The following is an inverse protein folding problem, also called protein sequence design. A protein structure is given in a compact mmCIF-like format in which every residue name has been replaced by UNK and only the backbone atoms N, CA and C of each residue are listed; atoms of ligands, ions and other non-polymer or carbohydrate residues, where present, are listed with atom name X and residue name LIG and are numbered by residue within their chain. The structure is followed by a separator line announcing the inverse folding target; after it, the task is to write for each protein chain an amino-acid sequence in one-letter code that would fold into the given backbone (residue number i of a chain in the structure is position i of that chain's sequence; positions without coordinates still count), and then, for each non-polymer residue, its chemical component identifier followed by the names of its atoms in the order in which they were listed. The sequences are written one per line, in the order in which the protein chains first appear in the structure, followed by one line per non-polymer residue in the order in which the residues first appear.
data_IF_490771656427
#
_entry.id   IF_490771656427
#
_cell.length_a   1.000
_cell.length_b   1.000
_cell.length_c   1.000
_cell.angle_alpha   90.00
_cell.angle_beta   90.00
_cell.angle_gamma   90.00
#
_symmetry.space_group_name_H-M   'P 1'
#
loop_
_entity.id
_entity.type
_entity.pdbx_description
1 polymer ?
#
# COMPACT_ATOMS: atom_id res chain seq x y z
N UNK A 1 -23.41 6.59 -65.37
CA UNK A 1 -22.96 5.09 -64.56
C UNK A 1 -22.04 5.10 -63.67
N UNK A 2 -22.98 4.60 -62.56
CA UNK A 2 -22.40 4.65 -60.91
C UNK A 2 -21.75 3.11 -60.61
N UNK A 3 -20.89 2.91 -60.08
CA UNK A 3 -20.03 1.69 -59.85
C UNK A 3 -21.12 1.23 -58.37
N UNK A 4 -21.31 0.92 -57.75
CA UNK A 4 -21.76 0.47 -56.42
C UNK A 4 -20.58 0.03 -56.13
N UNK A 5 -19.86 -0.44 -55.32
CA UNK A 5 -18.94 -1.32 -54.57
C UNK A 5 -19.50 -1.78 -53.21
N UNK A 6 -19.82 -3.35 -53.44
CA UNK A 6 -20.11 -3.84 -51.86
C UNK A 6 -18.97 -4.04 -51.14
N UNK A 7 -19.01 -3.71 -50.50
CA UNK A 7 -17.93 -4.22 -49.23
C UNK A 7 -18.54 -5.25 -48.55
N UNK A 8 -18.69 -6.59 -48.88
CA UNK A 8 -18.79 -7.83 -47.97
C UNK A 8 -17.52 -7.59 -46.77
N UNK A 9 -17.84 -7.18 -46.07
CA UNK A 9 -17.32 -7.25 -44.54
C UNK A 9 -17.69 -8.79 -43.86
N UNK A 10 -16.42 -9.61 -44.09
CA UNK A 10 -16.20 -11.07 -43.56
C UNK A 10 -16.61 -11.12 -41.89
N UNK A 11 -17.72 -11.44 -41.07
CA UNK A 11 -17.76 -11.56 -40.19
C UNK A 11 -17.21 -13.28 -40.01
N UNK A 12 -15.66 -13.37 -39.79
CA UNK A 12 -14.78 -14.75 -39.29
C UNK A 12 -15.49 -15.02 -37.92
N UNK A 13 -16.29 -16.20 -37.57
CA UNK A 13 -16.12 -16.37 -36.27
C UNK A 13 -15.14 -16.47 -35.12
N UNK A 14 -14.65 -15.87 -34.76
CA UNK A 14 -14.54 -15.49 -33.20
C UNK A 14 -13.33 -16.81 -32.64
N UNK A 15 -12.48 -17.50 -33.08
CA UNK A 15 -12.31 -18.54 -32.58
C UNK A 15 -12.17 -18.67 -30.93
N UNK A 16 -12.66 -19.94 -30.80
CA UNK A 16 -13.09 -19.82 -28.87
C UNK A 16 -11.44 -19.67 -28.66
N UNK A 17 -11.43 -18.63 -27.68
CA UNK A 17 -10.08 -18.17 -27.22
C UNK A 17 -9.26 -19.38 -25.95
N UNK A 18 -9.12 -20.39 -26.24
CA UNK A 18 -8.08 -21.45 -25.44
C UNK A 18 -8.48 -20.81 -23.97
N UNK A 19 -9.19 -21.27 -23.33
CA UNK A 19 -8.88 -21.12 -21.65
C UNK A 19 -7.69 -21.37 -21.00
N UNK A 20 -7.08 -20.76 -20.65
CA UNK A 20 -5.71 -20.71 -19.84
C UNK A 20 -5.77 -21.50 -18.64
N UNK A 21 -5.67 -22.46 -19.13
CA UNK A 21 -5.50 -24.11 -18.18
C UNK A 21 -4.02 -23.92 -17.50
N UNK A 22 -4.15 -22.58 -16.98
CA UNK A 22 -3.13 -22.62 -16.09
C UNK A 22 -3.33 -22.69 -14.72
N UNK A 23 -2.84 -23.62 -14.24
CA UNK A 23 -3.11 -23.55 -12.52
C UNK A 23 -2.79 -22.37 -11.46
N UNK A 24 -4.03 -21.72 -11.00
CA UNK A 24 -3.99 -20.30 -9.98
C UNK A 24 -2.41 -20.88 -9.16
N UNK A 25 -1.38 -19.63 -9.41
CA UNK A 25 -0.49 -19.56 -8.82
C UNK A 25 -0.44 -19.97 -7.38
N UNK A 26 0.31 -20.31 -6.75
CA UNK A 26 0.58 -20.85 -5.39
C UNK A 26 0.91 -19.60 -4.59
N UNK A 27 0.68 -19.48 -3.22
CA UNK A 27 0.85 -18.62 -2.12
C UNK A 27 0.44 -17.16 -2.73
N UNK A 28 1.02 -16.19 -1.91
CA UNK A 28 -0.09 -14.50 -2.05
C UNK A 28 1.22 -13.94 -3.09
N UNK A 29 0.06 -12.86 -4.20
CA UNK A 29 0.82 -12.47 -4.56
C UNK A 29 2.05 -11.65 -4.20
N UNK A 30 3.20 -11.13 -4.92
CA UNK A 30 4.29 -10.09 -4.62
C UNK A 30 3.73 -8.95 -4.44
N UNK A 31 4.54 -8.12 -3.44
CA UNK A 31 4.61 -6.69 -3.75
C UNK A 31 5.29 -6.29 -4.93
N UNK A 32 5.07 -5.03 -6.09
CA UNK A 32 5.75 -4.68 -7.08
C UNK A 32 6.13 -3.19 -6.18
N UNK A 33 7.68 -3.29 -5.93
CA UNK A 33 8.14 -1.84 -5.81
C UNK A 33 9.07 -1.37 -6.59
N UNK A 34 9.25 -0.27 -6.59
CA UNK A 34 10.10 0.12 -7.49
C UNK A 34 11.24 1.02 -6.56
N UNK A 35 12.29 0.08 -6.96
CA UNK A 35 13.93 0.97 -5.92
C UNK A 35 14.52 1.06 -6.87
N UNK A 36 15.52 2.29 -6.06
CA UNK A 36 15.99 3.33 -6.92
C UNK A 36 17.71 3.33 -5.64
N UNK A 37 18.71 3.16 -5.93
CA UNK A 37 19.82 3.70 -4.54
C UNK A 37 19.49 4.95 -4.26
N UNK A 38 19.84 5.17 -3.37
CA UNK A 38 19.98 6.57 -3.12
C UNK A 38 21.55 6.91 -3.50
N UNK A 39 21.97 7.81 -2.72
CA UNK A 39 23.71 8.53 -2.80
C UNK A 39 24.24 7.90 -2.08
N UNK A 40 23.90 7.43 -1.25
CA UNK A 40 25.27 6.29 -0.47
C UNK A 40 25.17 5.38 -0.66
N UNK A 41 24.78 4.94 -2.47
CA UNK A 41 24.32 3.46 -2.31
C UNK A 41 24.04 2.46 -2.04
N UNK A 42 23.11 2.77 -0.96
CA UNK A 42 22.29 1.86 -0.43
C UNK A 42 20.61 1.57 -1.31
N UNK A 43 20.20 0.19 -0.66
CA UNK A 43 18.72 -0.06 -1.27
C UNK A 43 17.92 -0.34 0.35
N UNK A 44 16.85 0.64 0.88
CA UNK A 44 16.60 0.56 2.41
C UNK A 44 15.17 0.38 1.80
N UNK A 45 14.14 -0.47 2.72
CA UNK A 45 12.97 -0.55 2.40
C UNK A 45 12.51 -0.04 3.78
N UNK A 46 10.95 0.64 3.75
CA UNK A 46 10.38 1.04 5.32
C UNK A 46 9.09 -0.44 4.89
N UNK A 47 8.92 -0.85 5.93
CA UNK A 47 8.17 -2.24 6.30
C UNK A 47 7.46 -2.18 7.40
N UNK A 48 6.09 -1.97 6.92
CA UNK A 48 5.19 -1.96 8.01
C UNK A 48 4.35 -3.24 8.14
N UNK A 49 4.76 -3.63 9.81
CA UNK A 49 4.45 -4.81 10.38
C UNK A 49 3.93 -4.74 11.48
N UNK A 50 2.50 -5.44 11.29
CA UNK A 50 1.12 -5.37 12.33
C UNK A 50 1.87 -5.72 13.68
N UNK A 51 1.96 -5.26 14.67
CA UNK A 51 2.60 -5.72 16.00
C UNK A 51 1.39 -5.47 16.85
N UNK A 52 1.46 -6.70 17.90
CA UNK A 52 0.18 -6.66 19.04
C UNK A 52 1.13 -6.04 20.53
N UNK A 53 0.51 -4.85 20.91
CA UNK A 53 1.12 -4.25 22.12
C UNK A 53 0.44 -3.84 23.37
N UNK A 54 0.56 -4.19 24.52
CA UNK A 54 -0.07 -4.30 25.84
C UNK A 54 0.15 -2.67 25.79
N UNK A 55 -1.10 -2.05 26.05
CA UNK A 55 -1.27 -0.42 26.50
C UNK A 55 -2.20 -0.40 27.85
N UNK A 56 -1.70 0.15 28.64
CA UNK A 56 -2.34 0.64 29.75
C UNK A 56 -3.12 1.92 29.57
N UNK A 57 -4.33 1.82 29.72
CA UNK A 57 -5.84 2.31 29.53
C UNK A 57 -6.83 2.40 30.63
N UNK A 58 -6.53 3.88 31.24
CA UNK A 58 -7.87 4.36 31.99
C UNK A 58 -9.08 3.99 31.52
N UNK A 59 -9.50 3.19 31.65
CA UNK A 59 -11.51 3.39 31.96
C UNK A 59 -11.98 4.02 32.66
N UNK A 60 -12.80 4.80 32.69
CA UNK A 60 -14.08 5.14 33.67
C UNK A 60 -14.99 3.95 33.56
N UNK A 61 -15.35 2.84 34.71
CA UNK A 61 -16.39 2.45 34.51
C UNK A 61 -17.53 2.58 35.75
N UNK A 62 -18.82 2.59 36.05
CA UNK A 62 -19.68 3.15 36.92
C UNK A 62 -19.88 1.71 38.02
N UNK A 63 -19.16 2.06 38.84
CA UNK A 63 -19.82 0.90 40.09
C UNK A 63 -20.08 1.20 40.82
N UNK A 64 -21.37 1.02 41.33
CA UNK A 64 -22.59 1.65 42.31
C UNK A 64 -22.91 2.94 42.05
N UNK A 65 -22.84 3.25 40.68
CA UNK A 65 -23.34 4.26 40.38
C UNK A 65 -22.48 5.51 40.56
N UNK A 66 -21.10 5.08 41.13
CA UNK A 66 -20.11 5.97 41.36
C UNK A 66 -19.11 5.81 39.82
N UNK A 67 -18.31 7.01 39.10
CA UNK A 67 -17.59 6.64 38.59
C UNK A 67 -16.21 6.25 38.74
N UNK A 68 -15.30 5.03 38.55
CA UNK A 68 -14.27 4.68 39.44
C UNK A 68 -13.35 4.88 38.00
N UNK A 69 -11.94 5.29 37.68
CA UNK A 69 -11.17 4.86 37.05
C UNK A 69 -10.46 3.84 37.19
N UNK A 70 -10.63 2.92 36.20
CA UNK A 70 -9.86 1.11 36.55
C UNK A 70 -8.67 1.61 35.41
N UNK A 71 -7.86 0.63 35.71
CA UNK A 71 -6.29 0.98 34.82
C UNK A 71 -6.75 -0.49 33.92
N UNK A 72 -6.68 -0.52 32.74
CA UNK A 72 -7.09 -2.14 32.09
C UNK A 72 -5.63 -2.16 31.12
N UNK A 73 -5.09 -3.70 30.87
CA UNK A 73 -4.03 -3.53 30.15
C UNK A 73 -5.14 -3.90 28.94
N UNK A 74 -4.66 -3.59 28.01
CA UNK A 74 -5.73 -3.50 26.64
C UNK A 74 -4.39 -4.15 25.42
N UNK A 75 -4.30 -5.51 25.38
CA UNK A 75 -4.21 -5.47 23.48
C UNK A 75 -4.17 -4.78 22.72
N UNK A 76 -3.52 -3.79 22.26
CA UNK A 76 -3.94 -3.02 21.49
C UNK A 76 -2.47 -3.59 20.16
N UNK A 77 -3.37 -3.45 18.74
CA UNK A 77 -3.23 -3.80 17.35
C UNK A 77 -2.34 -2.53 17.23
N UNK A 78 -1.10 -2.36 16.82
CA UNK A 78 -0.23 -1.30 16.38
C UNK A 78 0.47 -1.34 14.86
N UNK A 79 1.41 -0.93 14.38
CA UNK A 79 1.78 -0.66 12.94
C UNK A 79 2.91 -0.20 13.30
N UNK A 80 4.10 -1.04 12.95
CA UNK A 80 5.38 -0.78 13.53
C UNK A 80 6.49 -0.62 12.03
N UNK A 81 7.32 -0.01 12.14
CA UNK A 81 8.11 0.33 10.69
C UNK A 81 9.48 0.56 11.34
N UNK A 82 9.67 -0.56 10.22
CA UNK A 82 10.91 -1.17 10.22
C UNK A 82 11.95 -0.74 8.38
N UNK A 83 13.02 0.12 8.79
CA UNK A 83 13.38 0.45 7.94
C UNK A 83 14.50 -1.01 7.64
N UNK A 84 14.49 -1.47 6.41
CA UNK A 84 15.26 -2.86 5.90
C UNK A 84 16.33 -2.42 5.62
N UNK A 85 17.94 -2.66 5.18
CA UNK A 85 18.54 -2.57 3.91
C UNK A 85 18.50 -4.06 3.54
N UNK A 86 18.08 -4.18 2.21
CA UNK A 86 18.55 -4.69 1.40
C UNK A 86 19.44 -5.83 1.24
N UNK A 87 21.17 -5.08 1.52
CA UNK A 87 22.12 -5.72 1.82
C UNK A 87 22.11 -6.66 2.82
N UNK A 88 21.16 -6.28 3.84
CA UNK A 88 21.41 -6.79 5.20
C UNK A 88 20.52 -8.41 5.59
N UNK A 89 19.48 -8.11 4.38
CA UNK A 89 18.43 -9.61 4.24
C UNK A 89 19.01 -10.59 4.34
N UNK A 90 18.54 -11.53 5.62
CA UNK A 90 18.97 -12.59 5.10
C UNK A 90 17.51 -13.40 4.68
N UNK A 91 17.85 -13.46 3.12
CA UNK A 91 16.93 -14.30 2.35
C UNK A 91 17.63 -14.33 1.09
N UNK A 92 16.46 -14.76 -0.29
CA UNK A 92 16.84 -14.96 -1.71
C UNK A 92 16.64 -13.44 -2.55
N UNK A 93 17.84 -13.21 -3.07
CA UNK A 93 17.53 -12.12 -4.10
C UNK A 93 18.01 -12.78 -5.74
N UNK A 94 17.27 -13.24 -6.33
CA UNK A 94 17.54 -13.58 -8.24
C UNK A 94 16.44 -12.74 -8.62
N UNK A 95 17.01 -12.60 -10.12
CA UNK A 95 16.16 -12.49 -11.45
C UNK A 95 14.81 -13.07 -11.48
N UNK A 96 14.31 -12.95 -12.45
CA UNK A 96 12.31 -13.30 -12.92
C UNK A 96 12.92 -15.04 -13.02
N UNK A 97 14.09 -15.50 -14.05
CA UNK A 97 14.20 -16.67 -13.94
C UNK A 97 14.74 -17.95 -13.03
N UNK A 98 15.11 -17.38 -11.80
CA UNK A 98 15.24 -17.70 -10.27
C UNK A 98 17.15 -17.59 -10.44
N UNK A 99 17.95 -17.24 -11.17
CA UNK A 99 19.12 -16.88 -11.29
C UNK A 99 19.52 -15.95 -10.29
N UNK A 100 20.59 -16.37 -9.48
CA UNK A 100 21.45 -15.52 -8.33
C UNK A 100 21.25 -13.94 -8.67
N UNK A 101 20.96 -12.71 -7.86
CA UNK A 101 21.71 -11.57 -8.04
C UNK A 101 22.38 -11.21 -7.03
N UNK A 102 23.50 -11.34 -6.97
CA UNK A 102 24.54 -10.40 -5.97
C UNK A 102 24.25 -9.12 -5.72
N UNK A 103 24.63 -8.28 -4.41
CA UNK A 103 24.37 -7.26 -4.11
C UNK A 103 24.99 -5.88 -4.86
N UNK A 104 25.70 -6.14 -5.73
CA UNK A 104 26.53 -5.23 -6.64
C UNK A 104 26.21 -5.10 -8.03
N UNK A 105 25.34 -6.46 -8.29
CA UNK A 105 24.29 -6.22 -9.67
C UNK A 105 23.38 -5.77 -9.37
N UNK A 106 22.81 -6.14 -8.24
CA UNK A 106 21.41 -5.32 -7.95
C UNK A 106 21.49 -3.89 -7.59
N UNK A 107 22.74 -3.50 -7.19
CA UNK A 107 23.21 -1.90 -7.00
C UNK A 107 22.84 -1.32 -7.97
N UNK A 108 23.87 -1.78 -9.13
CA UNK A 108 24.15 -1.68 -10.13
C UNK A 108 22.61 -1.57 -11.03
N UNK A 109 21.36 -2.47 -11.00
CA UNK A 109 20.20 -2.02 -11.93
C UNK A 109 19.64 -0.73 -11.30
N UNK A 110 19.74 -0.87 -10.03
CA UNK A 110 19.04 0.15 -8.93
C UNK A 110 19.46 1.62 -9.26
N UNK A 111 20.74 1.88 -10.06
CA UNK A 111 21.23 3.50 -9.95
C UNK A 111 19.83 4.48 -10.88
N UNK A 112 19.62 3.49 -12.03
CA UNK A 112 18.27 3.71 -12.34
C UNK A 112 17.08 3.59 -12.55
N UNK A 113 16.82 2.53 -11.45
CA UNK A 113 15.75 2.23 -10.84
C UNK A 113 15.73 0.63 -11.56
N UNK A 114 14.73 0.11 -11.17
CA UNK A 114 15.14 -1.47 -10.85
C UNK A 114 13.50 -1.71 -10.47
N UNK A 115 12.46 -2.68 -10.81
CA UNK A 115 11.40 -3.11 -10.23
C UNK A 115 11.81 -4.43 -9.82
N UNK A 116 11.09 -4.40 -8.65
CA UNK A 116 11.56 -5.63 -7.58
C UNK A 116 9.67 -5.91 -7.33
N UNK A 117 10.00 -7.74 -7.61
CA UNK A 117 8.65 -8.50 -6.77
C UNK A 117 9.23 -8.67 -4.97
N UNK A 118 8.60 -8.12 -4.60
CA UNK A 118 9.48 -8.86 -2.57
C UNK A 118 7.78 -10.04 -2.64
N UNK A 119 8.40 -10.94 -2.49
CA UNK A 119 7.51 -12.28 -1.75
C UNK A 119 6.76 -11.91 -0.28
N UNK A 120 5.57 -11.46 -0.40
CA UNK A 120 4.47 -11.10 0.73
C UNK A 120 4.59 -12.46 2.36
N UNK A 121 4.98 -13.66 1.77
CA UNK A 121 5.14 -14.39 3.00
C UNK A 121 6.45 -14.85 3.00
N UNK A 122 7.78 -13.72 2.30
CA UNK A 122 8.92 -14.66 2.39
C UNK A 122 9.62 -15.96 2.07
N UNK A 123 8.54 -16.09 1.02
CA UNK A 123 8.72 -17.83 0.30
C UNK A 123 9.26 -17.15 -1.23
N UNK A 124 9.51 -18.33 -2.01
CA UNK A 124 9.95 -18.00 -3.17
C UNK A 124 8.70 -17.80 -4.07
N UNK A 125 8.80 -16.87 -5.38
CA UNK A 125 7.81 -16.40 -5.46
C UNK A 125 7.02 -17.73 -6.89
N UNK A 126 6.05 -17.65 -6.73
CA UNK A 126 5.37 -18.65 -7.66
C UNK A 126 5.83 -18.60 -9.44
N UNK A 127 6.47 -19.80 -9.72
CA UNK A 127 6.52 -19.59 -11.38
C UNK A 127 5.59 -18.77 -12.31
N UNK A 128 3.96 -19.15 -11.64
CA UNK A 128 3.07 -18.56 -12.55
C UNK A 128 2.48 -16.52 -12.30
N UNK A 129 2.96 -16.27 -11.38
CA UNK A 129 3.30 -14.56 -10.73
C UNK A 129 4.37 -14.45 -11.90
N UNK A 130 5.96 -15.12 -11.49
CA UNK A 130 6.76 -14.71 -12.87
C UNK A 130 6.58 -14.44 -14.16
N UNK A 131 5.60 -15.15 -14.60
CA UNK A 131 5.44 -15.35 -15.94
C UNK A 131 4.89 -13.53 -16.76
N UNK A 132 4.26 -12.90 -15.42
CA UNK A 132 3.81 -11.67 -15.76
C UNK A 132 5.11 -10.43 -16.18
N UNK A 133 6.37 -11.23 -15.80
CA UNK A 133 7.38 -10.04 -15.59
C UNK A 133 8.45 -10.32 -16.69
N UNK A 134 9.34 -9.84 -17.09
CA UNK A 134 10.44 -9.54 -17.77
C UNK A 134 11.76 -10.29 -16.73
N UNK A 135 12.90 -10.75 -17.45
CA UNK A 135 14.07 -11.20 -17.31
C UNK A 135 14.67 -9.72 -16.43
N UNK A 136 14.32 -8.71 -16.79
CA UNK A 136 15.38 -7.41 -15.86
C UNK A 136 14.29 -7.34 -14.12
N UNK A 137 13.82 -8.31 -14.01
CA UNK A 137 12.97 -8.08 -12.63
C UNK A 137 13.38 -8.52 -11.56
N UNK A 138 14.11 -8.18 -10.39
CA UNK A 138 14.28 -9.06 -9.48
C UNK A 138 13.41 -9.28 -8.32
N UNK A 139 13.76 -10.53 -8.12
CA UNK A 139 12.28 -11.16 -7.43
C UNK A 139 13.24 -11.37 -6.04
N UNK A 140 13.19 -10.83 -4.79
CA UNK A 140 13.01 -10.75 -3.68
C UNK A 140 12.35 -11.50 -2.26
N UNK A 141 12.49 -12.40 -1.49
CA UNK A 141 11.99 -13.25 -0.68
C UNK A 141 12.87 -13.48 0.40
N UNK A 142 12.57 -12.64 1.61
CA UNK A 142 12.99 -12.60 3.00
C UNK A 142 11.97 -12.89 3.94
N UNK A 143 12.14 -13.39 5.25
CA UNK A 143 11.42 -13.31 6.34
C UNK A 143 11.38 -12.01 6.98
N UNK A 144 12.12 -11.23 6.92
CA UNK A 144 12.11 -9.97 7.32
C UNK A 144 10.95 -8.94 6.46
N UNK A 145 10.90 -9.28 4.86
CA UNK A 145 9.48 -9.28 4.38
C UNK A 145 8.00 -9.53 4.44
N UNK A 146 8.22 -10.59 5.07
CA UNK A 146 7.01 -10.98 5.51
C UNK A 146 6.19 -10.86 5.87
N UNK A 147 4.21 -10.68 5.52
CA UNK A 147 3.43 -10.55 7.03
C UNK A 147 3.55 -8.69 6.21
N UNK A 148 4.18 -7.83 6.24
CA UNK A 148 3.71 -6.07 5.79
C UNK A 148 2.33 -6.43 5.62
N UNK A 149 1.50 -5.25 6.30
CA UNK A 149 0.87 -4.94 6.19
C UNK A 149 -0.14 -3.94 4.74
N UNK A 150 1.43 -3.49 4.23
CA UNK A 150 0.97 -2.82 2.85
C UNK A 150 2.42 -3.09 1.80
N UNK A 151 2.42 -3.03 1.30
CA UNK A 151 3.78 -3.07 -0.08
C UNK A 151 5.05 -2.31 0.57
N UNK A 152 6.14 -3.21 0.96
CA UNK A 152 7.04 -1.86 1.42
C UNK A 152 7.70 -0.76 0.40
N UNK A 153 7.83 0.13 1.59
CA UNK A 153 8.17 1.71 0.61
C UNK A 153 9.84 1.84 0.42
N UNK A 154 9.95 1.68 -1.07
CA UNK A 154 11.72 2.69 -0.81
C UNK A 154 11.52 3.83 -0.09
N UNK A 155 12.65 3.88 0.43
CA UNK A 155 13.64 4.77 1.29
C UNK A 155 14.49 5.53 0.60
N UNK A 156 13.94 6.30 -0.36
CA UNK A 156 14.26 7.26 -1.28
C UNK A 156 14.60 8.41 -0.82
N UNK A 157 15.85 9.64 -0.09
CA UNK A 157 15.18 10.78 -0.04
C UNK A 157 15.00 11.61 -1.46
N UNK A 158 14.18 12.62 -1.27
CA UNK A 158 14.02 13.86 -1.84
C UNK A 158 14.25 13.92 -3.26
N UNK A 159 13.56 12.83 -4.24
CA UNK A 159 13.35 13.15 -5.44
C UNK A 159 12.97 12.03 -6.74
N UNK A 160 11.58 12.49 -6.80
CA UNK A 160 10.63 11.92 -8.16
C UNK A 160 11.09 10.03 -8.32
N UNK A 161 10.63 8.97 -7.02
CA UNK A 161 10.47 8.04 -7.40
C UNK A 161 9.04 8.05 -7.31
N UNK A 162 8.57 7.85 -8.56
CA UNK A 162 7.19 7.83 -9.22
C UNK A 162 6.04 8.43 -8.55
N UNK A 163 5.48 9.19 -9.36
CA UNK A 163 4.56 9.96 -8.61
C UNK A 163 3.09 9.26 -7.87
N UNK A 164 2.86 7.69 -8.95
CA UNK A 164 1.62 7.39 -9.06
C UNK A 164 2.12 5.89 -7.78
N UNK A 165 1.24 5.49 -7.24
CA UNK A 165 1.14 4.44 -6.46
C UNK A 165 1.90 3.09 -7.01
N UNK A 166 2.30 2.04 -6.69
CA UNK A 166 2.62 1.09 -7.01
C UNK A 166 1.73 0.01 -7.39
N UNK A 167 1.30 -0.27 -8.69
CA UNK A 167 0.13 -0.84 -8.89
C UNK A 167 0.23 -2.34 -8.23
N UNK A 168 -0.90 -3.21 -8.02
CA UNK A 168 -0.79 -4.57 -6.93
C UNK A 168 -1.01 -5.47 -8.73
N UNK A 169 -0.36 -6.43 -8.30
CA UNK A 169 -0.27 -7.75 -9.30
C UNK A 169 -1.27 -8.50 -8.44
N UNK A 170 -2.18 -9.17 -9.15
CA UNK A 170 -3.35 -9.90 -8.58
C UNK A 170 -3.78 -10.76 -9.90
N UNK A 171 -4.63 -12.06 -9.21
CA UNK A 171 -5.49 -12.99 -10.47
C UNK A 171 -6.30 -12.88 -9.87
N UNK A 172 -7.59 -12.40 -11.25
CA UNK A 172 -8.69 -12.15 -10.83
C UNK A 172 -9.34 -13.64 -11.73
N UNK A 173 -9.89 -14.47 -11.27
CA UNK A 173 -11.03 -15.35 -11.26
C UNK A 173 -12.39 -15.04 -11.47
N UNK A 174 -12.84 -16.43 -12.49
CA UNK A 174 -14.42 -16.55 -12.23
C UNK A 174 -15.05 -17.11 -11.59
N UNK A 175 -16.09 -16.69 -10.93
CA UNK A 175 -16.94 -17.56 -9.83
C UNK A 175 -17.47 -18.77 -10.72
N UNK A 176 -18.46 -19.55 -9.74
CA UNK A 176 -18.68 -21.00 -10.04
C UNK A 176 -20.33 -20.29 -10.97
N UNK A 177 -20.38 -18.43 -11.55
CA UNK A 177 -20.92 -18.42 -12.34
C UNK A 177 -20.40 -17.52 -13.03
N UNK A 178 -19.17 -18.08 -13.91
CA UNK A 178 -18.38 -17.84 -14.92
C UNK A 178 -18.21 -16.10 -14.83
N UNK A 179 -18.52 -15.42 -13.82
CA UNK A 179 -18.68 -14.04 -13.66
C UNK A 179 -17.13 -13.88 -12.97
N UNK A 180 -16.63 -12.51 -13.44
CA UNK A 180 -15.56 -12.27 -12.72
C UNK A 180 -15.71 -11.31 -11.41
N UNK A 181 -15.19 -11.57 -10.31
CA UNK A 181 -15.94 -11.44 -9.05
C UNK A 181 -14.48 -10.63 -8.57
N UNK A 182 -14.51 -9.40 -7.94
CA UNK A 182 -13.73 -8.37 -7.26
C UNK A 182 -14.22 -8.11 -5.65
N UNK A 183 -13.14 -8.45 -4.68
CA UNK A 183 -13.37 -7.55 -3.69
C UNK A 183 -13.07 -6.08 -4.15
N UNK A 184 -14.02 -5.52 -3.10
CA UNK A 184 -13.97 -3.65 -3.18
C UNK A 184 -14.09 -3.27 -1.92
N UNK A 185 -13.33 -1.95 -1.56
CA UNK A 185 -13.82 -1.78 -0.09
C UNK A 185 -13.88 0.05 -0.27
N UNK A 186 -15.06 0.03 -0.09
CA UNK A 186 -15.75 1.91 -0.57
C UNK A 186 -15.19 2.46 0.62
N UNK A 187 -15.05 3.56 0.45
CA UNK A 187 -14.06 4.70 0.96
C UNK A 187 -12.62 4.33 0.71
N UNK A 188 -12.22 4.99 -0.31
CA UNK A 188 -10.70 5.27 -0.53
C UNK A 188 -10.18 5.73 0.44
N UNK A 189 -8.56 5.25 0.20
CA UNK A 189 -7.65 5.40 1.54
C UNK A 189 -7.21 6.79 1.03
N UNK A 190 -7.87 7.79 1.98
CA UNK A 190 -7.49 9.02 1.63
C UNK A 190 -5.92 9.34 2.33
N UNK A 191 -5.07 9.44 1.51
CA UNK A 191 -4.00 9.94 1.93
C UNK A 191 -3.74 11.07 2.83
N UNK A 192 -4.24 11.26 3.85
CA UNK A 192 -3.69 12.62 4.93
C UNK A 192 -1.88 12.56 4.82
N UNK A 193 -1.66 13.41 4.19
CA UNK A 193 -0.59 14.35 4.10
C UNK A 193 -0.67 15.55 5.12
N UNK A 194 -0.77 14.75 6.48
CA UNK A 194 -0.81 15.77 7.56
C UNK A 194 0.56 16.36 7.70
N UNK A 195 0.89 17.29 7.01
CA UNK A 195 2.14 17.93 7.17
C UNK A 195 1.99 18.92 8.42
N UNK A 196 2.68 18.87 9.72
CA UNK A 196 3.28 19.09 10.56
C UNK A 196 3.78 20.30 10.32
N UNK A 197 3.42 21.23 10.60
CA UNK A 197 4.36 22.72 10.63
C UNK A 197 4.69 22.84 12.38
N UNK A 198 6.40 22.10 12.45
CA UNK A 198 7.03 22.35 13.74
C UNK A 198 7.98 24.03 13.18
N UNK A 199 8.02 24.53 14.11
CA UNK A 199 8.63 25.80 14.22
C UNK A 199 10.10 25.16 15.16
N UNK A 200 11.16 24.85 14.45
CA UNK A 200 12.51 24.84 15.21
C UNK A 200 13.36 26.19 14.79
N UNK A 201 13.74 26.94 15.56
CA UNK A 201 14.76 28.10 16.06
C UNK A 201 14.01 29.26 14.77
N UNK A 202 12.74 29.57 15.33
CA UNK A 202 11.99 30.55 14.43
C UNK A 202 12.25 30.14 12.84
N UNK A 203 12.43 29.33 12.14
CA UNK A 203 12.21 28.73 11.19
C UNK A 203 10.86 28.08 10.91
N UNK A 204 9.90 28.07 10.01
CA UNK A 204 8.72 27.18 9.95
C UNK A 204 9.38 25.70 9.06
N UNK A 205 9.30 24.47 9.88
CA UNK A 205 9.70 23.15 9.12
C UNK A 205 8.46 22.65 8.99
N UNK A 206 8.03 22.15 7.71
CA UNK A 206 7.26 21.45 7.28
C UNK A 206 7.65 20.03 7.38
N UNK A 207 7.24 19.19 8.50
CA UNK A 207 7.27 17.72 9.04
C UNK A 207 6.10 17.34 7.81
N UNK A 208 6.89 16.71 6.58
CA UNK A 208 6.52 15.42 5.79
C UNK A 208 6.20 14.59 6.91
N UNK A 209 4.90 14.28 7.51
CA UNK A 209 4.99 13.73 8.15
C UNK A 209 4.33 12.19 6.75
N UNK A 210 5.25 11.43 6.72
CA UNK A 210 4.18 10.02 5.47
C UNK A 210 3.25 9.89 5.86
N UNK A 211 2.33 10.26 4.72
CA UNK A 211 0.75 10.81 5.25
C UNK A 211 0.04 8.89 5.71
N UNK A 212 -0.46 9.24 6.93
CA UNK A 212 -1.23 8.17 7.55
C UNK A 212 -2.36 7.59 6.79
N UNK A 213 -2.04 7.18 6.10
CA UNK A 213 -3.44 6.16 5.25
C UNK A 213 -4.42 5.56 6.79
N UNK A 214 -5.35 6.67 7.23
CA UNK A 214 -6.40 6.20 8.22
C UNK A 214 -7.39 5.58 7.50
N UNK A 215 -7.45 4.03 7.65
CA UNK A 215 -8.71 3.62 7.26
C UNK A 215 -9.89 4.13 7.17
N UNK A 216 -10.64 5.32 6.60
CA UNK A 216 -11.61 5.83 6.85
C UNK A 216 -13.04 5.49 7.57
N UNK A 217 -13.05 4.52 8.39
CA UNK A 217 -14.59 3.97 8.66
C UNK A 217 -15.19 2.97 7.02
N UNK A 218 -14.02 2.87 6.78
CA UNK A 218 -14.23 2.46 5.13
C UNK A 218 -15.41 1.14 5.43
N UNK A 219 -16.52 1.46 4.13
CA UNK A 219 -17.36 0.16 4.70
C UNK A 219 -17.31 -1.08 4.53
N UNK A 220 -17.69 -2.35 5.31
CA UNK A 220 -16.83 -3.37 4.92
C UNK A 220 -17.05 -4.07 3.46
N UNK A 221 -15.49 -4.40 3.17
CA UNK A 221 -15.35 -5.76 1.91
C UNK A 221 -16.25 -5.88 1.23
N UNK A 222 -16.65 -5.65 0.45
CA UNK A 222 -18.01 -5.97 -0.48
C UNK A 222 -17.48 -7.06 -1.56
N UNK A 223 -17.93 -8.07 -1.74
CA UNK A 223 -17.75 -9.09 -3.60
C UNK A 223 -18.64 -8.62 -4.09
N UNK A 224 -18.45 -8.15 -4.81
CA UNK A 224 -19.49 -7.60 -6.46
C UNK A 224 -18.84 -8.28 -7.49
N UNK A 225 -19.86 -8.65 -8.87
CA UNK A 225 -18.92 -8.29 -10.06
C UNK A 225 -18.36 -6.74 -10.63
N UNK A 226 -16.91 -7.55 -11.67
CA UNK A 226 -16.35 -6.51 -12.17
C UNK A 226 -17.22 -5.46 -12.84
N UNK A 227 -17.82 -5.88 -13.42
CA UNK A 227 -19.35 -5.30 -14.35
C UNK A 227 -19.78 -4.75 -13.19
N UNK A 228 -19.99 -4.66 -12.28
CA UNK A 228 -20.78 -3.74 -11.60
C UNK A 228 -19.46 -2.48 -10.51
N UNK A 229 -18.93 -2.79 -11.13
CA UNK A 229 -17.14 -1.42 -10.40
C UNK A 229 -17.07 -0.39 -11.38
N UNK A 230 -16.78 0.48 -10.92
CA UNK A 230 -16.44 1.52 -11.92
C UNK A 230 -14.52 1.35 -11.92
N UNK A 231 -14.74 0.95 -13.26
CA UNK A 231 -12.90 0.78 -13.56
C UNK A 231 -13.04 0.77 -14.96
N UNK A 232 -11.68 1.84 -15.19
CA UNK A 232 -11.31 1.79 -16.77
C UNK A 232 -9.87 1.14 -16.98
N UNK A 233 -9.93 0.01 -17.94
CA UNK A 233 -8.86 -0.74 -18.52
C UNK A 233 -8.07 -0.32 -19.28
N UNK A 234 -6.78 -0.64 -18.99
CA UNK A 234 -5.58 -0.02 -20.09
C UNK A 234 -4.75 -1.35 -20.71
N UNK A 235 -4.12 -1.72 -21.47
CA UNK A 235 -3.21 -2.41 -21.81
C UNK A 235 -1.30 -1.28 -21.12
N UNK A 236 -0.67 -2.79 -21.32
CA UNK A 236 0.66 -2.08 -20.86
C UNK A 236 1.37 -0.55 -21.23
N UNK A 237 0.79 0.24 -22.36
CA UNK A 237 1.24 0.87 -23.16
C UNK A 237 -0.33 2.48 -22.80
N UNK A 238 -0.69 2.04 -21.95
CA UNK A 238 -1.84 3.16 -21.47
C UNK A 238 -2.72 3.40 -22.23
N UNK A 239 -3.39 2.47 -23.33
CA UNK A 239 -4.13 2.75 -24.65
C UNK A 239 -5.41 2.02 -23.62
N UNK A 240 -6.74 2.67 -24.03
CA UNK A 240 -7.69 2.27 -23.57
C UNK A 240 -8.10 0.95 -24.32
N UNK A 241 -9.17 -0.06 -23.45
CA UNK A 241 -9.41 -1.57 -23.72
C UNK A 241 -10.56 -1.01 -23.71
N UNK A 242 -11.64 -1.54 -24.40
CA UNK A 242 -13.21 -1.65 -23.91
C UNK A 242 -13.27 -2.01 -22.74
N UNK A 243 -14.53 -1.77 -21.74
CA UNK A 243 -14.99 -2.54 -21.04
C UNK A 243 -15.80 -3.79 -21.23
N UNK A 244 -16.39 -4.34 -22.11
CA UNK A 244 -16.51 -5.57 -22.42
C UNK A 244 -15.35 -6.60 -22.82
N UNK A 245 -14.35 -6.07 -23.51
CA UNK A 245 -13.21 -7.13 -23.93
C UNK A 245 -12.40 -6.85 -22.81
N UNK A 246 -12.13 -6.31 -22.13
CA UNK A 246 -11.54 -6.57 -20.84
C UNK A 246 -11.70 -7.37 -19.87
N UNK A 247 -13.45 -7.64 -19.72
CA UNK A 247 -14.39 -8.70 -18.85
C UNK A 247 -14.33 -9.94 -19.94
N UNK A 248 -14.08 -9.41 -21.07
CA UNK A 248 -13.98 -10.91 -21.73
C UNK A 248 -12.65 -12.02 -21.88
N UNK A 249 -11.46 -10.83 -21.83
CA UNK A 249 -10.00 -11.45 -21.26
C UNK A 249 -10.21 -11.78 -19.68
N UNK A 250 -10.69 -11.24 -18.86
CA UNK A 250 -10.29 -11.70 -17.41
C UNK A 250 -11.44 -13.09 -17.20
N UNK A 251 -12.70 -13.16 -17.80
CA UNK A 251 -13.04 -14.30 -18.19
C UNK A 251 -12.29 -15.65 -18.15
N UNK A 252 -11.48 -15.58 -18.92
CA UNK A 252 -10.75 -16.76 -19.54
C UNK A 252 -9.63 -16.94 -18.81
N UNK A 253 -9.72 -16.60 -17.36
CA UNK A 253 -8.48 -16.03 -16.29
C UNK A 253 -7.13 -15.21 -16.64
N UNK A 254 -6.53 -14.94 -15.75
CA UNK A 254 -5.27 -14.10 -16.06
C UNK A 254 -4.86 -13.14 -14.91
N UNK A 255 -3.65 -12.42 -14.86
CA UNK A 255 -2.69 -11.76 -14.24
C UNK A 255 -3.24 -10.00 -14.78
N UNK A 256 -3.23 -9.46 -13.90
CA UNK A 256 -3.70 -8.00 -13.79
C UNK A 256 -3.09 -7.01 -12.92
N UNK A 257 -2.74 -6.03 -13.65
CA UNK A 257 -2.11 -5.12 -12.37
C UNK A 257 -3.69 -4.01 -11.74
N UNK A 258 -3.96 -3.93 -10.91
CA UNK A 258 -4.11 -3.38 -10.30
C UNK A 258 -3.93 -2.03 -9.77
N UNK A 259 -4.41 -0.49 -10.01
CA UNK A 259 -3.88 0.49 -9.78
C UNK A 259 -5.17 1.55 -8.86
N UNK A 260 -4.68 2.29 -8.16
CA UNK A 260 -5.72 3.14 -7.37
C UNK A 260 -5.83 4.32 -8.05
N UNK A 261 -7.24 4.42 -8.74
CA UNK A 261 -7.22 5.76 -8.71
C UNK A 261 -6.66 6.35 -10.03
N UNK A 262 -5.68 6.06 -10.32
CA UNK A 262 -4.95 6.52 -11.50
C UNK A 262 -4.34 5.62 -12.19
N UNK A 263 -3.66 5.70 -13.42
CA UNK A 263 -2.88 5.04 -14.66
C UNK A 263 -1.15 4.88 -14.01
N UNK A 264 -0.54 3.84 -13.84
CA UNK A 264 0.58 4.10 -13.04
C UNK A 264 1.59 4.23 -13.90
N UNK A 265 2.53 5.11 -13.39
CA UNK A 265 3.88 5.38 -13.74
C UNK A 265 4.72 4.52 -15.15
N UNK A 266 4.83 4.34 -16.23
CA UNK A 266 5.80 3.90 -16.78
C UNK A 266 6.93 3.06 -16.58
N UNK A 267 7.33 3.62 -14.94
CA UNK A 267 8.26 2.94 -14.40
C UNK A 267 7.93 1.46 -13.54
N UNK A 268 6.58 1.80 -13.36
CA UNK A 268 5.79 0.49 -12.48
C UNK A 268 5.67 -0.68 -13.52
N UNK A 269 5.79 -0.44 -15.04
CA UNK A 269 4.75 -1.03 -16.00
C UNK A 269 6.10 -1.90 -16.61
N UNK A 270 7.09 -1.13 -16.84
CA UNK A 270 8.24 -1.79 -17.50
C UNK A 270 8.75 -3.21 -16.85
N UNK A 271 8.58 -3.39 -16.43
CA UNK A 271 8.91 -5.13 -15.91
C UNK A 271 7.82 -5.96 -16.62
N UNK A 272 6.42 -5.48 -16.78
CA UNK A 272 5.45 -6.48 -17.04
C UNK A 272 5.89 -6.70 -18.70
N UNK A 273 4.87 -7.54 -19.30
CA UNK A 273 4.87 -8.60 -20.72
C UNK A 273 3.92 -8.75 -20.99
N UNK A 274 3.43 -9.15 -21.98
CA UNK A 274 2.98 -9.64 -23.02
C UNK A 274 1.47 -9.08 -22.59
N UNK A 275 0.05 -9.50 -23.27
CA UNK A 275 -1.29 -9.25 -22.90
C UNK A 275 -1.77 -8.71 -21.58
N UNK A 276 -1.21 -8.30 -20.15
CA UNK A 276 -1.69 -8.26 -19.10
C UNK A 276 -2.40 -6.37 -18.88
N UNK A 277 -3.73 -7.00 -18.48
CA UNK A 277 -4.40 -5.26 -18.46
C UNK A 277 -4.08 -4.51 -17.13
N UNK A 278 -3.86 -3.91 -17.29
CA UNK A 278 -3.89 -2.58 -15.88
C UNK A 278 -5.41 -1.91 -15.93
N UNK A 279 -5.95 -2.54 -14.68
CA UNK A 279 -6.99 -1.85 -13.97
C UNK A 279 -7.18 -0.76 -12.98
N UNK A 280 -7.42 0.80 -13.38
CA UNK A 280 -7.41 1.67 -12.63
C UNK A 280 -8.74 1.63 -12.15
N UNK A 281 -9.21 2.22 -10.90
CA UNK A 281 -10.40 1.96 -9.95
C UNK A 281 -9.93 2.79 -8.87
N UNK A 282 -11.02 3.63 -8.28
CA UNK A 282 -11.22 4.46 -7.45
C UNK A 282 -12.06 3.49 -6.00
N UNK A 283 -12.18 2.51 -6.41
CA UNK A 283 -12.75 1.62 -5.11
C UNK A 283 -11.86 0.24 -4.49
N UNK A 284 -10.46 0.29 -4.82
CA UNK A 284 -9.47 -0.22 -4.18
C UNK A 284 -10.19 -2.01 -4.71
N UNK A 285 -9.22 -2.10 -5.59
CA UNK A 285 -9.95 -3.63 -6.47
C UNK A 285 -8.93 -4.54 -5.38
N UNK A 286 -9.42 -5.82 -5.41
CA UNK A 286 -8.48 -6.90 -4.95
C UNK A 286 -9.13 -7.89 -5.40
N UNK A 287 -8.74 -9.57 -5.69
CA UNK A 287 -9.24 -10.43 -6.21
C UNK A 287 -10.63 -11.14 -4.62
N UNK A 288 -11.27 -11.38 -4.75
CA UNK A 288 -12.59 -11.93 -4.27
C UNK A 288 -11.70 -12.92 -3.39
N UNK A 289 -11.98 -13.20 -2.11
CA UNK A 289 -11.39 -13.98 -1.34
C UNK A 289 -9.80 -13.44 -0.90
N UNK A 290 -9.17 -13.16 -1.50
CA UNK A 290 -7.78 -12.29 -1.16
C UNK A 290 -8.00 -12.13 0.33
N UNK A 291 -7.47 -12.53 1.49
CA UNK A 291 -7.54 -12.23 2.69
C UNK A 291 -6.85 -10.88 3.02
N UNK A 292 -8.04 -10.38 3.59
CA UNK A 292 -7.46 -8.77 3.62
C UNK A 292 -6.13 -8.50 4.22
N UNK A 293 -5.45 -7.58 3.28
CA UNK A 293 -3.93 -7.21 3.49
C UNK A 293 -3.75 -6.89 5.20
N UNK A 294 -4.23 -6.22 5.87
CA UNK A 294 -4.23 -6.04 6.84
C UNK A 294 -5.98 -6.83 7.84
N UNK A 295 -5.40 -7.18 9.03
CA UNK A 295 -6.80 -7.95 9.76
C UNK A 295 -7.40 -6.69 10.24
N UNK A 296 -9.35 -6.89 10.20
CA UNK A 296 -9.78 -5.76 10.52
C UNK A 296 -9.38 -5.59 12.09
N UNK A 297 -9.07 -3.95 12.34
CA UNK A 297 -8.95 -3.94 13.51
C UNK A 297 -10.62 -4.24 14.10
N UNK A 298 -9.69 -5.25 15.78
CA UNK A 298 -10.97 -5.90 16.53
C UNK A 298 -11.78 -5.01 16.81
N UNK A 299 -13.03 -5.07 16.67
CA UNK A 299 -13.89 -4.35 17.17
C UNK A 299 -14.07 -3.16 18.19
N UNK A 300 -13.60 -2.29 17.98
CA UNK A 300 -13.49 -1.45 18.97
C UNK A 300 -14.64 -1.07 19.76
N UNK A 301 -14.28 -2.07 21.19
CA UNK A 301 -15.26 -2.01 22.23
C UNK A 301 -15.65 -0.44 22.21
N UNK A 302 -16.94 -0.55 22.20
CA UNK A 302 -17.63 0.97 22.25
C UNK A 302 -17.73 1.41 23.33
N UNK A 303 -16.57 2.67 24.36
CA UNK A 303 -16.05 3.22 25.08
C UNK A 303 -17.56 4.09 25.20
N UNK A 304 -18.78 4.14 25.28
CA UNK A 304 -19.37 5.39 25.30
C UNK A 304 -18.08 6.44 26.04
N UNK A 305 -18.48 7.59 25.48
CA UNK A 305 -17.67 8.42 26.15
C UNK A 305 -18.47 8.94 27.18
N UNK A 306 -18.48 8.96 28.69
CA UNK A 306 -19.10 9.59 29.58
C UNK A 306 -18.22 11.00 29.24
N UNK A 307 -19.60 11.80 28.55
CA UNK A 307 -19.00 13.28 29.11
C UNK A 307 -19.20 13.90 30.49
N UNK A 308 -17.87 13.64 30.97
CA UNK A 308 -17.51 14.46 32.26
C UNK A 308 -18.15 15.85 32.22
N UNK A 309 -18.54 16.48 32.67
CA UNK A 309 -18.49 17.87 32.60
C UNK A 309 -17.86 17.88 34.14
N UNK A 310 -16.19 17.39 33.54
CA UNK A 310 -15.29 18.74 34.69
C UNK A 310 -15.82 19.53 35.21
N UNK A 311 -16.50 20.04 36.68
CA UNK A 311 -16.55 21.46 36.95
C UNK A 311 -15.65 21.89 37.03
N UNK A 312 -15.51 22.91 36.63
CA UNK A 312 -14.38 24.24 35.89
C UNK A 312 -13.07 23.78 37.44
N UNK A 313 -12.32 23.37 36.64
CA UNK A 313 -10.48 23.57 37.99
C UNK A 313 -10.66 24.75 38.46
N UNK A 314 -11.08 24.91 39.38
CA UNK A 314 -10.44 26.10 40.28
C UNK A 314 -8.86 26.07 40.27
N UNK A 315 -8.68 27.46 39.54
CA UNK A 315 -7.24 27.88 39.26
C UNK A 315 -6.56 27.26 40.92
N UNK A 316 -5.42 26.76 40.88
CA UNK A 316 -4.30 26.33 42.10
C UNK A 316 -3.86 28.07 42.09
N UNK A 317 -4.09 28.61 43.05
CA UNK A 317 -3.47 30.08 43.36
C UNK A 317 -2.20 29.99 43.06
N UNK A 318 -2.41 31.19 41.90
CA UNK A 318 -0.97 31.57 41.76
C UNK A 318 0.03 31.68 42.43
N UNK A 319 1.16 31.36 43.09
CA UNK A 319 2.41 31.18 43.97
C UNK A 319 2.34 32.36 43.44
N UNK A 320 2.71 33.54 44.14
CA UNK A 320 3.07 34.76 43.75
C UNK A 320 4.56 34.68 43.13
N UNK A 321 5.36 34.90 42.03
CA UNK A 321 6.30 34.90 41.57
C UNK A 321 7.04 36.00 42.30
N UNK A 322 8.25 35.32 42.93
CA UNK A 322 9.09 36.26 43.63
C UNK A 322 9.77 37.11 42.64
N UNK A 323 9.79 38.60 42.96
CA UNK A 323 10.09 40.34 42.31
C UNK A 323 11.48 40.09 42.30
N UNK A 324 12.13 39.62 41.38
CA UNK A 324 13.72 39.91 41.35
C UNK A 324 13.95 41.12 40.92
N UNK A 325 14.24 41.84 42.44
CA UNK A 325 14.95 42.85 42.53
C UNK A 325 16.06 43.57 41.63
N UNK A 326 15.92 44.28 40.31
CA UNK A 326 17.38 44.34 39.94
C UNK A 326 17.98 45.19 40.88
N UNK A 327 19.67 44.57 40.81
CA UNK A 327 21.05 45.23 41.32
C UNK A 327 21.39 45.62 40.66
N UNK A 328 21.45 47.19 41.22
CA UNK A 328 22.10 48.37 40.88
C UNK A 328 23.60 48.65 40.47
N UNK A 329 23.74 48.74 39.31
CA UNK A 329 24.76 48.78 38.62
C UNK A 329 25.99 49.07 39.35
N UNK A 330 26.83 48.57 39.66
CA UNK A 330 28.41 49.10 40.34
C UNK A 330 29.13 50.15 39.23
N UNK A 331 29.35 51.10 40.08
CA UNK A 331 29.96 52.24 39.18
C UNK A 331 31.68 51.75 38.96
N UNK A 332 31.86 52.35 37.87
CA UNK A 332 33.07 51.57 37.49
C UNK A 332 34.54 52.01 38.25
N UNK A 333 35.52 51.25 39.18
CA UNK A 333 36.40 51.99 39.86
C UNK A 333 37.74 52.60 38.94
N UNK A 334 37.90 53.60 39.33
CA UNK A 334 39.32 53.96 38.66
C UNK A 334 40.58 53.67 38.43
#
# INVERSE_FOLDING_TARGET
MFATLLVAAATAPAAPIPADAHAAPAGPAPWVVHLKSDDANQLRLLVQTPATVKQTRQMVKQVNGKQVVEQQVVDVQTVQHTQVSLADLSGTVAAADGSPVGSAELLRRAKDGVTVLISADGKAVDRAWLKAVGSNTVVVAAKALAGAAAAPQPINSTRGVANTPAPRLTLLTTGPDGTVRVSTQPGGVRYYTSGRMVIMNGAPLMLDDVGYAMPNGGGAQQVRPLNEVGFDAYDLTGRIVARDEAVRRLRAGGLVLVAPGRFPDPAHLQPFRGDLLVLVSSENLSAAGAAPATPAPAPAVEVKPAILRVAPLVAPAQLARPVLRAVPAQPPQP
#
